data_IF_246838696932
#
_entry.id   IF_246838696932
#
_cell.length_a   1.000
_cell.length_b   1.000
_cell.length_c   1.000
_cell.angle_alpha   90.00
_cell.angle_beta   90.00
_cell.angle_gamma   90.00
#
_symmetry.space_group_name_H-M   'P 1'
#
loop_
_entity.id
_entity.type
_entity.pdbx_description
1 polymer ?
#
# COMPACT_ATOMS: atom_id res chain seq x y z
N UNK A 1 9.28 -12.39 2.88
CA UNK A 1 10.70 -12.12 3.91
C UNK A 1 10.29 -11.29 5.07
N UNK A 2 11.24 -10.99 5.70
CA UNK A 2 11.21 -9.38 6.81
C UNK A 2 12.47 -8.87 6.83
N UNK A 3 12.08 -7.96 7.33
CA UNK A 3 13.06 -6.50 7.05
C UNK A 3 13.91 -5.98 8.30
N UNK A 4 15.02 -5.55 7.81
CA UNK A 4 16.05 -5.25 9.51
C UNK A 4 15.42 -4.55 10.36
N UNK A 5 15.77 -5.06 11.82
CA UNK A 5 14.53 -5.26 13.55
C UNK A 5 13.12 -4.98 13.26
N UNK A 6 12.59 -6.37 12.32
CA UNK A 6 11.13 -6.77 12.15
C UNK A 6 10.80 -7.66 13.56
N UNK A 7 11.31 -8.14 13.84
CA UNK A 7 11.11 -8.81 15.51
C UNK A 7 10.61 -8.18 16.32
N UNK A 8 11.40 -6.67 16.44
CA UNK A 8 10.99 -5.17 17.58
C UNK A 8 9.63 -5.24 17.57
N UNK A 9 9.11 -5.08 16.16
CA UNK A 9 7.57 -4.67 15.62
C UNK A 9 6.79 -6.34 16.18
N UNK A 10 6.92 -7.59 16.17
CA UNK A 10 6.41 -8.33 15.84
C UNK A 10 6.39 -9.79 17.72
N UNK A 11 7.59 -9.30 18.36
CA UNK A 11 7.82 -9.88 19.21
C UNK A 11 6.90 -9.56 20.56
N UNK A 12 6.80 -7.73 20.36
CA UNK A 12 6.06 -6.79 21.30
C UNK A 12 5.16 -5.78 20.69
N UNK A 13 4.16 -5.39 21.74
CA UNK A 13 2.99 -4.67 21.43
C UNK A 13 3.19 -3.50 22.14
N UNK A 14 3.89 -3.18 23.24
CA UNK A 14 4.43 -1.83 23.60
C UNK A 14 4.56 -0.63 22.91
N UNK A 15 5.64 -1.11 21.33
CA UNK A 15 5.45 0.24 20.41
C UNK A 15 4.58 0.42 20.25
N UNK A 16 3.51 -0.30 19.91
CA UNK A 16 1.51 0.18 19.32
C UNK A 16 1.16 0.57 20.49
N UNK A 17 1.24 0.41 22.03
CA UNK A 17 0.31 0.94 22.72
C UNK A 17 0.57 2.04 22.91
N UNK A 18 2.09 2.66 22.90
CA UNK A 18 2.62 3.83 23.58
C UNK A 18 1.60 5.05 21.94
N UNK A 19 1.69 4.39 20.76
CA UNK A 19 1.71 5.30 19.83
C UNK A 19 0.06 5.58 18.84
N UNK A 20 -0.23 4.59 19.75
CA UNK A 20 -1.82 4.18 19.07
C UNK A 20 -3.03 4.31 20.23
N UNK A 21 -4.05 5.17 20.15
CA UNK A 21 -4.84 5.33 20.67
C UNK A 21 -6.29 3.82 19.80
N UNK A 22 -6.48 2.86 20.69
CA UNK A 22 -7.49 1.50 20.40
C UNK A 22 -8.26 1.41 20.20
N UNK A 23 -8.98 3.08 20.43
CA UNK A 23 -9.90 3.18 20.41
C UNK A 23 -10.57 3.83 19.10
N UNK A 24 -9.37 4.23 18.08
CA UNK A 24 -9.77 4.83 16.88
C UNK A 24 -9.67 3.83 15.91
N UNK A 25 -10.23 3.95 14.96
CA UNK A 25 -10.31 2.96 13.65
C UNK A 25 -9.59 3.14 13.30
N UNK A 26 -8.44 2.43 13.09
CA UNK A 26 -7.70 2.39 11.99
C UNK A 26 -7.05 0.96 11.56
N UNK A 27 -5.89 1.03 10.67
CA UNK A 27 -5.34 0.03 9.97
C UNK A 27 -3.61 0.31 9.99
N UNK A 28 -2.70 -0.34 10.38
CA UNK A 28 -1.99 0.06 10.45
C UNK A 28 -1.14 -1.04 9.16
N UNK A 29 -0.59 -0.69 8.13
CA UNK A 29 0.40 -1.68 7.07
C UNK A 29 1.81 -1.73 7.28
N UNK A 30 2.13 -2.80 7.55
CA UNK A 30 3.60 -3.78 7.98
C UNK A 30 4.18 -4.26 6.62
N UNK A 31 3.36 -4.51 5.33
CA UNK A 31 4.09 -4.60 3.69
C UNK A 31 4.25 -3.34 3.14
N UNK A 32 5.30 -3.90 2.15
CA UNK A 32 5.65 -3.12 0.74
C UNK A 32 5.23 -4.39 -0.14
N UNK A 33 4.91 -4.02 -1.01
CA UNK A 33 4.18 -4.00 -2.62
C UNK A 33 5.61 -3.73 -3.70
N UNK A 34 6.34 -3.33 -2.97
CA UNK A 34 7.43 -3.00 -4.12
C UNK A 34 6.98 -1.89 -5.35
N UNK A 35 6.38 -1.20 -4.44
CA UNK A 35 5.50 0.06 -5.98
C UNK A 35 5.52 1.11 -4.90
N UNK A 36 5.46 2.29 -5.81
CA UNK A 36 5.79 3.75 -4.85
C UNK A 36 4.02 4.01 -4.38
N UNK A 37 4.04 4.89 -3.70
CA UNK A 37 2.59 5.20 -3.15
C UNK A 37 3.25 6.95 -2.76
N UNK A 38 1.32 7.13 -2.13
CA UNK A 38 1.45 8.55 -2.04
C UNK A 38 1.52 8.65 0.00
N UNK A 39 1.95 9.15 0.40
CA UNK A 39 1.63 9.43 1.55
C UNK A 39 1.47 10.41 2.24
N UNK A 40 0.82 10.80 3.45
CA UNK A 40 0.41 12.50 3.54
C UNK A 40 1.34 12.19 5.35
N UNK A 41 2.09 13.07 5.54
CA UNK A 41 3.04 13.05 6.65
C UNK A 41 2.09 13.79 7.75
N UNK A 42 1.97 12.45 9.17
CA UNK A 42 1.30 12.79 10.41
C UNK A 42 2.13 13.49 11.59
N UNK A 43 1.81 14.23 12.58
CA UNK A 43 3.00 14.84 13.30
C UNK A 43 2.29 14.01 14.35
N UNK A 44 1.08 13.65 14.99
CA UNK A 44 0.86 12.81 16.01
C UNK A 44 1.24 11.26 16.32
N UNK A 45 1.96 10.45 15.68
CA UNK A 45 2.52 9.10 15.81
C UNK A 45 4.48 9.30 15.49
N UNK A 46 5.14 9.29 16.61
CA UNK A 46 6.01 9.23 16.72
C UNK A 46 7.08 8.31 15.91
N UNK A 47 8.38 7.84 15.06
CA UNK A 47 8.81 7.12 14.73
C UNK A 47 9.11 5.81 15.53
N UNK A 48 9.53 4.82 15.39
CA UNK A 48 10.41 3.60 15.88
C UNK A 48 11.16 3.16 15.54
N UNK A 49 12.11 2.77 15.67
CA UNK A 49 13.30 1.26 14.94
C UNK A 49 13.85 2.02 13.49
N UNK A 50 14.10 3.74 13.52
CA UNK A 50 14.04 4.42 12.27
C UNK A 50 12.94 4.67 11.10
N UNK A 51 11.70 3.71 11.41
CA UNK A 51 10.84 3.93 10.77
C UNK A 51 9.35 4.78 10.47
N UNK A 52 9.09 5.69 10.00
CA UNK A 52 8.18 6.58 9.93
C UNK A 52 6.97 5.91 9.95
N UNK A 53 5.78 6.12 10.37
CA UNK A 53 4.08 5.67 10.26
C UNK A 53 3.69 6.83 9.88
N UNK A 54 2.97 7.00 8.69
CA UNK A 54 2.44 8.03 8.10
C UNK A 54 0.98 7.66 7.02
N UNK A 55 0.30 8.48 6.90
CA UNK A 55 -0.85 8.13 6.22
C UNK A 55 -1.13 7.43 5.04
N UNK A 56 -1.10 6.40 4.37
CA UNK A 56 -1.59 6.27 3.08
C UNK A 56 -2.47 6.98 2.14
N UNK A 57 -2.41 7.31 1.31
CA UNK A 57 -3.51 7.95 0.54
C UNK A 57 -2.87 7.33 -1.16
N UNK A 58 -2.77 6.63 -1.53
CA UNK A 58 -2.70 5.84 -2.57
C UNK A 58 -3.04 3.99 -2.50
N UNK A 59 -3.53 3.71 -3.20
CA UNK A 59 -4.07 2.20 -3.33
C UNK A 59 -2.19 1.87 -3.34
N UNK A 60 -1.91 0.51 -2.39
CA UNK A 60 -1.15 -0.09 -2.44
C UNK A 60 -1.54 -1.57 -2.25
N UNK A 61 -1.04 -2.47 -3.31
CA UNK A 61 -1.52 -3.95 -3.04
C UNK A 61 -0.83 -4.79 -2.07
N UNK A 62 -1.51 -5.90 -1.47
CA UNK A 62 -1.03 -6.68 -0.95
C UNK A 62 -1.96 -6.65 0.63
N UNK A 63 -2.27 -7.86 1.16
CA UNK A 63 -2.75 -8.01 2.95
C UNK A 63 -2.05 -8.80 3.40
N UNK A 64 -0.61 -9.24 3.17
CA UNK A 64 0.30 -10.08 3.99
C UNK A 64 0.57 -9.94 5.18
N UNK A 65 0.75 -8.59 5.90
CA UNK A 65 1.19 -7.76 6.80
C UNK A 65 0.67 -6.97 7.03
N UNK A 66 -0.34 -6.91 7.99
CA UNK A 66 -0.55 -5.39 9.05
C UNK A 66 -1.18 -5.74 10.05
N UNK A 67 -1.60 -4.64 10.73
CA UNK A 67 -2.23 -4.67 12.32
C UNK A 67 -3.54 -3.93 11.97
N UNK A 68 -4.43 -4.32 12.69
CA UNK A 68 -5.92 -3.64 12.76
C UNK A 68 -6.78 -3.65 13.54
N UNK A 69 -7.31 -2.32 14.22
CA UNK A 69 -7.81 -1.92 15.36
C UNK A 69 -9.15 -2.90 15.51
N UNK A 70 -9.80 -3.21 16.52
CA UNK A 70 -10.99 -3.92 16.76
C UNK A 70 -12.01 -3.25 16.16
N UNK A 71 -12.27 -1.88 15.86
CA UNK A 71 -12.89 -0.91 15.33
C UNK A 71 -12.91 -0.48 14.03
N UNK A 72 -11.68 -0.80 13.00
CA UNK A 72 -11.43 -1.33 11.96
C UNK A 72 -11.95 -2.65 11.70
N UNK A 73 -11.49 -3.90 12.25
CA UNK A 73 -12.06 -4.78 12.25
C UNK A 73 -14.16 -4.98 12.10
N UNK A 74 -14.59 -4.48 13.10
CA UNK A 74 -15.63 -4.06 13.25
C UNK A 74 -16.75 -4.11 11.98
N UNK A 75 -15.89 -2.61 11.41
CA UNK A 75 -16.46 -1.52 10.21
C UNK A 75 -15.93 -2.63 8.79
N UNK A 76 -15.21 -3.42 8.82
CA UNK A 76 -14.57 -3.87 7.66
C UNK A 76 -15.68 -4.72 7.16
N UNK A 77 -16.42 -5.61 8.47
CA UNK A 77 -17.40 -6.65 8.59
C UNK A 77 -18.82 -6.01 7.87
N UNK A 78 -18.96 -4.94 8.76
CA UNK A 78 -20.58 -3.93 7.96
C UNK A 78 -20.33 -3.47 6.91
N UNK A 79 -19.45 -3.27 6.10
CA UNK A 79 -18.94 -3.04 5.24
C UNK A 79 -19.17 -3.75 4.08
N UNK A 80 -18.61 -5.36 4.57
CA UNK A 80 -18.55 -6.35 3.92
C UNK A 80 -20.29 -6.68 3.62
N UNK A 81 -20.89 -6.90 5.03
CA UNK A 81 -22.65 -7.21 4.81
C UNK A 81 -22.96 -6.19 3.78
N UNK A 82 -23.25 -4.98 3.39
CA UNK A 82 -23.50 -4.30 2.22
C UNK A 82 -23.33 -4.90 0.72
N UNK A 83 -22.48 -5.62 0.93
CA UNK A 83 -21.81 -5.81 -0.51
C UNK A 83 -22.87 -6.95 -1.17
N UNK A 84 -23.72 -6.59 -2.63
CA UNK A 84 -23.49 -7.87 -3.24
C UNK A 84 -22.15 -8.73 -4.13
N UNK A 85 -22.71 -9.85 -4.25
CA UNK A 85 -21.87 -11.04 -4.65
C UNK A 85 -20.77 -10.66 -5.69
N UNK A 86 -21.51 -9.27 -6.60
CA UNK A 86 -20.68 -8.92 -7.92
C UNK A 86 -20.13 -7.67 -7.77
N UNK A 87 -20.35 -7.63 -6.43
CA UNK A 87 -19.15 -6.11 -6.13
C UNK A 87 -17.74 -6.34 -5.02
N UNK A 88 -17.55 -8.02 -4.58
CA UNK A 88 -16.86 -8.42 -3.92
C UNK A 88 -15.51 -8.17 -4.72
N UNK A 89 -14.94 -7.29 -3.86
CA UNK A 89 -13.59 -7.42 -4.84
C UNK A 89 -12.51 -7.64 -3.84
N UNK A 90 -11.11 -7.77 -4.19
CA UNK A 90 -9.72 -8.47 -3.34
C UNK A 90 -10.00 -7.78 -2.28
N UNK A 91 -9.60 -8.33 -0.83
CA UNK A 91 -9.15 -7.55 0.01
C UNK A 91 -8.62 -6.47 0.32
N UNK A 92 -7.67 -6.90 -0.26
CA UNK A 92 -6.38 -5.47 -0.85
C UNK A 92 -6.81 -4.16 -0.55
N UNK A 93 -7.70 -4.50 -2.12
CA UNK A 93 -8.38 -3.65 -3.02
C UNK A 93 -9.46 -2.77 -1.97
N UNK A 94 -10.12 -3.70 -0.89
CA UNK A 94 -10.92 -2.64 -0.31
C UNK A 94 -10.24 -1.97 0.85
N UNK A 95 -9.56 -2.56 1.78
CA UNK A 95 -8.50 -2.10 2.86
C UNK A 95 -7.44 -1.27 2.56
N UNK A 96 -7.29 -1.32 1.21
CA UNK A 96 -6.01 -0.04 0.80
C UNK A 96 -6.05 0.71 -0.36
N UNK A 97 -7.35 0.87 -0.87
CA UNK A 97 -7.47 1.59 -2.24
C UNK A 97 -8.72 2.19 -1.79
N UNK A 98 -9.92 1.15 -1.35
CA UNK A 98 -11.60 1.86 -1.24
C UNK A 98 -11.47 2.59 0.24
N UNK A 99 -10.98 2.09 1.14
CA UNK A 99 -11.29 2.62 2.17
C UNK A 99 -10.07 3.76 3.04
N UNK A 100 -9.08 3.86 1.95
CA UNK A 100 -7.96 4.76 2.30
C UNK A 100 -8.04 6.40 2.22
N UNK A 101 -9.50 6.78 1.87
CA UNK A 101 -10.10 8.23 2.35
C UNK A 101 -11.20 8.24 3.00
N UNK A 102 -11.84 7.35 3.88
CA UNK A 102 -13.10 7.64 4.12
C UNK A 102 -12.93 7.81 5.73
N UNK A 103 -13.48 9.05 5.86
CA UNK A 103 -13.70 9.57 7.45
C UNK A 103 -13.74 9.11 8.31
N UNK A 104 -13.27 8.68 9.53
CA UNK A 104 -13.13 8.60 10.42
C UNK A 104 -12.72 6.50 10.71
N UNK A 105 -12.14 6.57 9.01
CA UNK A 105 -11.03 5.03 8.95
C UNK A 105 -10.00 5.51 8.51
N UNK A 106 -8.47 5.27 9.42
CA UNK A 106 -7.48 5.25 9.06
C UNK A 106 -6.53 4.56 8.95
N UNK A 107 -6.25 4.89 7.42
CA UNK A 107 -4.95 3.71 7.06
C UNK A 107 -3.73 4.03 7.20
N UNK A 108 -2.35 3.37 7.97
CA UNK A 108 -1.38 4.08 7.97
C UNK A 108 -0.44 3.29 7.33
N UNK A 109 0.74 3.44 6.76
CA UNK A 109 1.99 2.54 6.14
C UNK A 109 3.59 3.08 6.88
N UNK A 110 3.51 2.09 7.52
CA UNK A 110 5.04 1.99 8.08
C UNK A 110 5.96 1.87 7.23
N UNK A 111 7.22 2.84 6.68
CA UNK A 111 8.04 2.96 6.34
C UNK A 111 9.14 3.10 6.51
N UNK A 112 10.41 2.73 6.25
CA UNK A 112 10.21 1.21 4.99
C UNK A 112 9.50 0.68 6.06
N UNK A 113 8.51 -0.48 5.11
CA UNK A 113 8.11 -1.79 5.64
C UNK A 113 9.07 -2.82 6.07
N UNK A 114 8.31 -3.02 6.97
CA UNK A 114 9.29 -4.55 7.81
C UNK A 114 9.06 -6.09 6.75
N UNK A 115 7.94 -5.98 5.85
CA UNK A 115 7.76 -7.43 4.82
C UNK A 115 7.61 -7.21 3.89
N UNK A 116 7.83 -8.23 3.20
CA UNK A 116 7.62 -8.21 1.50
C UNK A 116 7.27 -9.87 1.46
N UNK A 117 6.46 -10.25 0.84
CA UNK A 117 6.10 -10.85 0.16
C UNK A 117 7.26 -11.94 -0.90
N UNK A 118 7.23 -13.17 -0.51
CA UNK A 118 8.59 -13.90 -1.02
C UNK A 118 7.99 -13.37 -2.87
N UNK A 119 6.88 -14.30 -3.61
CA UNK A 119 6.53 -13.93 -4.61
C UNK A 119 6.92 -12.32 -5.41
N UNK A 120 6.48 -11.63 -4.68
CA UNK A 120 6.99 -9.85 -4.78
C UNK A 120 8.72 -9.79 -4.87
N UNK A 121 9.25 -10.69 -3.87
CA UNK A 121 10.33 -9.85 -4.26
C UNK A 121 10.75 -11.00 -4.91
N UNK A 122 11.11 -12.67 -5.54
CA UNK A 122 11.69 -13.32 -6.26
C UNK A 122 10.97 -13.16 -7.83
N UNK A 123 9.69 -12.45 -7.78
CA UNK A 123 9.02 -12.57 -9.18
C UNK A 123 8.99 -14.12 -9.80
N UNK A 124 9.79 -14.64 -10.66
CA UNK A 124 9.47 -15.40 -12.03
C UNK A 124 10.97 -16.78 -11.27
N UNK A 125 11.42 -15.89 -10.63
CA UNK A 125 11.91 -17.16 -9.16
C UNK A 125 11.60 -17.56 -8.01
N UNK A 126 10.25 -17.24 -7.65
CA UNK A 126 9.48 -17.58 -6.67
C UNK A 126 9.52 -18.70 -6.72
N UNK A 127 9.49 -19.69 -5.17
CA UNK A 127 9.51 -21.16 -4.99
C UNK A 127 7.73 -20.93 -4.89
N UNK A 128 7.26 -20.05 -4.22
CA UNK A 128 5.87 -20.07 -3.34
C UNK A 128 5.27 -19.42 -4.26
N UNK A 129 4.59 -20.61 -5.60
CA UNK A 129 3.29 -20.26 -6.21
C UNK A 129 2.02 -20.01 -5.70
N UNK A 130 1.64 -18.76 -6.13
CA UNK A 130 0.17 -18.74 -5.46
C UNK A 130 -0.74 -19.54 -6.94
N UNK A 131 -1.73 -20.69 -6.03
CA UNK A 131 -3.13 -21.12 -5.88
C UNK A 131 -3.98 -20.92 -6.99
N UNK A 132 -3.65 -19.53 -6.71
CA UNK A 132 -4.50 -18.18 -7.48
C UNK A 132 -3.49 -17.71 -8.88
N UNK A 133 -2.58 -18.00 -9.09
CA UNK A 133 -1.49 -17.29 -9.76
C UNK A 133 -1.83 -17.41 -11.16
N UNK A 134 -2.02 -18.53 -11.44
CA UNK A 134 -2.86 -18.78 -13.07
C UNK A 134 -4.02 -18.43 -13.25
N UNK A 135 -5.17 -18.44 -12.32
CA UNK A 135 -6.50 -17.14 -12.55
C UNK A 135 -5.70 -15.73 -12.78
N UNK A 136 -5.14 -15.11 -12.24
CA UNK A 136 -4.57 -13.79 -11.99
C UNK A 136 -3.48 -13.65 -13.39
N UNK A 137 -3.15 -14.75 -14.19
CA UNK A 137 -2.47 -14.81 -15.57
C UNK A 137 -3.46 -14.65 -16.33
N UNK A 138 -4.70 -15.27 -16.06
CA UNK A 138 -5.75 -15.41 -17.35
C UNK A 138 -6.81 -13.91 -16.70
N UNK A 139 -7.08 -13.31 -16.19
CA UNK A 139 -7.95 -12.11 -15.90
C UNK A 139 -6.69 -11.19 -16.88
N UNK A 140 -5.36 -11.03 -16.68
CA UNK A 140 -4.65 -10.07 -16.76
C UNK A 140 -4.71 -10.07 -18.55
N UNK A 141 -4.40 -11.40 -19.02
CA UNK A 141 -4.71 -11.57 -20.23
C UNK A 141 -6.23 -11.36 -21.35
N UNK A 142 -7.36 -10.96 -20.27
CA UNK A 142 -8.12 -10.66 -20.77
C UNK A 142 -8.39 -9.50 -20.76
N UNK A 143 -8.00 -8.23 -19.80
CA UNK A 143 -7.55 -6.91 -19.51
C UNK A 143 -6.69 -6.34 -20.67
N UNK A 144 -6.04 -7.43 -21.18
CA UNK A 144 -4.53 -6.44 -22.32
C UNK A 144 -4.56 -7.03 -23.60
N UNK A 145 -6.06 -6.72 -23.94
CA UNK A 145 -6.84 -6.79 -25.31
C UNK A 145 -6.83 -5.28 -25.29
N UNK A 146 -5.52 -4.45 -25.34
CA UNK A 146 -5.55 -3.05 -24.97
C UNK A 146 -5.54 -2.50 -27.04
N UNK A 147 -6.58 -1.85 -26.79
CA UNK A 147 -7.14 -1.29 -27.77
C UNK A 147 -5.58 -0.55 -28.53
N UNK A 148 -5.02 -0.43 -29.78
CA UNK A 148 -4.29 0.04 -30.53
C UNK A 148 -4.28 1.88 -30.10
N UNK A 149 -5.22 2.63 -29.77
CA UNK A 149 -5.13 3.61 -28.74
C UNK A 149 -4.73 3.59 -27.43
N UNK A 150 -4.93 2.77 -26.85
CA UNK A 150 -4.30 2.26 -25.22
C UNK A 150 -2.57 2.60 -25.25
N UNK A 151 -2.36 1.67 -26.78
CA UNK A 151 -0.77 1.63 -27.01
C UNK A 151 -0.02 2.82 -27.04
N UNK A 152 -0.80 4.00 -28.40
CA UNK A 152 -0.58 5.12 -28.49
C UNK A 152 -0.31 6.01 -27.56
N UNK A 153 -1.36 5.82 -26.55
CA UNK A 153 -1.39 7.09 -25.28
C UNK A 153 -0.31 6.52 -24.36
N UNK A 154 0.02 5.05 -23.69
CA UNK A 154 0.63 4.84 -23.53
C UNK A 154 2.40 5.46 -23.47
N UNK A 155 2.21 5.28 -24.84
CA UNK A 155 3.49 5.44 -25.26
C UNK A 155 3.78 7.11 -25.44
N UNK A 156 2.96 7.95 -25.37
CA UNK A 156 3.05 9.29 -25.46
C UNK A 156 2.99 9.26 -23.72
N UNK A 157 2.36 8.94 -22.99
CA UNK A 157 2.50 9.11 -21.76
C UNK A 157 4.10 8.72 -21.27
N UNK A 158 4.22 7.59 -21.63
CA UNK A 158 6.21 7.45 -21.13
C UNK A 158 6.98 8.28 -21.54
N UNK A 159 6.62 9.24 -22.89
CA UNK A 159 7.84 9.63 -23.73
C UNK A 159 7.36 11.58 -22.30
N UNK A 160 6.08 11.86 -22.60
CA UNK A 160 5.82 12.88 -21.48
C UNK A 160 6.35 12.72 -20.06
N UNK A 161 6.45 11.59 -19.31
CA UNK A 161 7.12 11.30 -18.36
C UNK A 161 8.67 11.21 -18.56
N UNK A 162 9.12 10.60 -19.54
CA UNK A 162 10.41 10.84 -19.75
C UNK A 162 10.84 12.18 -19.80
N UNK A 163 10.19 13.10 -20.50
CA UNK A 163 10.51 14.62 -20.74
C UNK A 163 10.14 15.09 -19.73
N UNK A 164 9.14 15.25 -18.84
CA UNK A 164 8.85 15.77 -17.11
C UNK A 164 9.70 15.02 -16.33
N UNK A 165 10.54 13.99 -16.37
CA UNK A 165 11.54 13.96 -15.38
C UNK A 165 12.25 14.77 -14.54
N UNK A 166 13.19 15.90 -15.26
CA UNK A 166 13.38 17.02 -14.77
C UNK A 166 12.87 17.96 -14.39
N UNK A 167 11.81 18.34 -14.88
CA UNK A 167 10.68 18.91 -13.85
C UNK A 167 9.99 18.23 -12.85
N UNK A 168 10.32 16.72 -12.63
CA UNK A 168 9.73 15.83 -12.06
C UNK A 168 10.24 15.94 -10.42
N UNK A 169 11.75 15.66 -10.86
CA UNK A 169 12.74 16.15 -10.33
C UNK A 169 13.07 17.05 -9.45
N UNK A 170 12.79 18.41 -10.31
CA UNK A 170 12.38 19.80 -9.51
C UNK A 170 11.27 20.03 -8.73
N UNK A 171 10.20 19.10 -9.08
CA UNK A 171 9.34 19.30 -8.19
C UNK A 171 9.09 18.87 -7.01
N UNK A 172 9.67 17.37 -6.97
CA UNK A 172 10.45 16.82 -5.93
C UNK A 172 11.28 17.69 -4.61
N UNK A 173 11.61 18.46 -5.34
CA UNK A 173 13.08 19.56 -4.34
C UNK A 173 12.13 20.49 -4.12
N UNK A 174 10.87 21.25 -5.12
CA UNK A 174 9.79 21.85 -4.16
C UNK A 174 8.98 21.57 -3.29
N UNK A 175 8.39 19.93 -3.69
CA UNK A 175 7.19 19.27 -2.71
C UNK A 175 8.41 18.68 -1.52
N UNK A 176 9.78 18.86 -1.18
CA UNK A 176 10.25 18.62 -0.30
C UNK A 176 10.14 19.85 0.82
N UNK A 177 10.28 21.26 -0.18
CA UNK A 177 10.23 22.26 0.75
C UNK A 177 8.38 22.89 1.11
N UNK A 178 7.60 21.61 0.41
CA UNK A 178 6.21 21.91 0.84
C UNK A 178 5.21 20.61 1.22
N UNK A 179 6.23 19.99 1.98
CA UNK A 179 5.68 18.20 2.70
C UNK A 179 4.30 17.67 1.86
N UNK A 180 4.85 17.39 0.67
CA UNK A 180 4.91 15.55 -0.03
C UNK A 180 5.15 15.08 -0.28
N UNK A 181 5.41 13.65 0.04
CA UNK A 181 6.37 13.15 -0.67
C UNK A 181 5.88 11.67 -0.94
N UNK A 182 6.29 10.99 -1.94
CA UNK A 182 6.49 10.22 -2.83
C UNK A 182 7.45 9.35 -2.29
N UNK A 183 7.09 7.94 -2.24
CA UNK A 183 8.55 6.95 -1.26
C UNK A 183 8.76 5.95 -2.08
N UNK A 184 9.62 6.05 -2.88
CA UNK A 184 9.97 4.55 -3.64
C UNK A 184 10.95 3.40 -2.38
N UNK A 185 10.33 2.58 -2.60
CA UNK A 185 10.53 1.53 -1.85
C UNK A 185 11.67 0.23 -3.03
N UNK A 186 12.88 0.31 -2.23
CA UNK A 186 13.95 -0.06 -3.08
C UNK A 186 14.60 -0.99 -1.97
#
# INVERSE_FOLDING_TARGET
MLGENAEQFLAEDEWLKVRFNFQEIFVLRLETFLMPVKIEKQQGILPFQQREIDILKSKHFGTAGYVISHGAAKYLIEVFEKFSSEEVKPIDEIMFNQLIDISGYQVYQLNPAICVQELQLNQENSVLESGLQKERKKNTVSHTKKTLKYRLTRMKENILRALNKKKWEERQYIKGLQGKNIILFI
#
